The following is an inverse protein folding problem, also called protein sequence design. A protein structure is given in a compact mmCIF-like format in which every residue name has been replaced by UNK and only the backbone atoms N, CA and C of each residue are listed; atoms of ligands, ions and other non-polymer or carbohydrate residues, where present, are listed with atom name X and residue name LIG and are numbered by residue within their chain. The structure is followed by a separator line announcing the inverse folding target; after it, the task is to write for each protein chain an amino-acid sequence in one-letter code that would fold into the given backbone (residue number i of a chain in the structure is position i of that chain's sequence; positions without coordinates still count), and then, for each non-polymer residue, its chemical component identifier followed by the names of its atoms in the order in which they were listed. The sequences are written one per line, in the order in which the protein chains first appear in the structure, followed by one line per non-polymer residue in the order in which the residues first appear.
data_IF_330226973784
#
_entry.id   IF_330226973784
#
_cell.length_a   1.000
_cell.length_b   1.000
_cell.length_c   1.000
_cell.angle_alpha   90.00
_cell.angle_beta   90.00
_cell.angle_gamma   90.00
#
_symmetry.space_group_name_H-M   'P 1'
#
loop_
_entity.id
_entity.type
_entity.pdbx_description
1 polymer ?
#
# COMPACT_ATOMS: atom_id res chain seq x y z
N UNK A 1 -7.52 23.66 13.39
CA UNK A 1 -6.21 23.48 13.11
C UNK A 1 -6.57 22.09 12.21
N UNK A 2 -6.08 21.95 11.03
CA UNK A 2 -5.86 20.27 10.45
C UNK A 2 -5.82 19.73 11.07
N UNK A 3 -6.57 18.55 10.85
CA UNK A 3 -5.93 17.22 11.69
C UNK A 3 -4.52 16.28 11.15
N UNK A 4 -3.77 15.98 11.88
CA UNK A 4 -2.83 15.04 11.27
C UNK A 4 -3.36 14.08 10.23
N UNK A 5 -2.02 14.08 9.02
CA UNK A 5 -3.30 12.64 7.99
C UNK A 5 -1.82 11.19 8.62
N UNK A 6 -2.48 9.94 8.43
CA UNK A 6 -2.15 9.25 8.53
C UNK A 6 -2.41 8.24 7.08
N UNK A 7 -1.30 7.70 6.27
CA UNK A 7 -1.75 7.31 5.15
C UNK A 7 -0.69 5.99 5.74
N UNK A 8 -1.55 5.10 5.23
CA UNK A 8 -1.26 3.10 5.39
C UNK A 8 -1.81 2.46 4.21
N UNK A 9 -1.14 1.29 4.17
CA UNK A 9 -1.89 0.24 3.04
C UNK A 9 -1.57 -1.03 3.38
N UNK A 10 -2.12 -2.12 2.52
CA UNK A 10 -1.70 -3.43 2.45
C UNK A 10 -1.55 -3.52 1.03
N UNK A 11 -0.72 -4.72 0.62
CA UNK A 11 -0.75 -5.04 -0.84
C UNK A 11 -1.65 -6.20 -0.60
N UNK A 12 -2.57 -5.97 -2.08
CA UNK A 12 -3.42 -7.04 -2.59
C UNK A 12 -2.90 -8.19 -3.15
N UNK A 13 -2.35 -9.20 -2.73
CA UNK A 13 -1.59 -10.24 -3.06
C UNK A 13 -2.13 -11.60 -2.41
N UNK A 14 -3.68 -11.22 -2.12
CA UNK A 14 -4.11 -12.02 -1.90
C UNK A 14 -4.89 -12.51 -0.59
N UNK A 15 -5.99 -12.80 0.59
CA UNK A 15 -7.00 -12.41 1.76
C UNK A 15 -6.21 -12.20 2.82
N UNK A 16 -7.04 -11.12 3.46
CA UNK A 16 -5.84 -10.57 4.38
C UNK A 16 -6.11 -12.11 5.79
N UNK A 17 -5.21 -11.97 6.72
CA UNK A 17 -5.54 -12.88 7.85
C UNK A 17 -5.36 -12.51 9.16
N UNK A 18 -5.65 -13.23 9.85
CA UNK A 18 -5.07 -13.03 11.36
C UNK A 18 -3.82 -11.94 12.01
N UNK A 19 -2.84 -12.11 11.44
CA UNK A 19 -1.70 -11.62 11.39
C UNK A 19 -1.86 -10.26 10.86
N UNK A 20 -2.28 -9.85 9.96
CA UNK A 20 -2.79 -8.50 9.60
C UNK A 20 -3.38 -7.97 10.48
N UNK A 21 -4.56 -8.05 10.73
CA UNK A 21 -5.82 -7.70 12.12
C UNK A 21 -4.87 -7.69 13.02
N UNK A 22 -4.44 -8.15 13.95
CA UNK A 22 -3.36 -7.76 15.08
C UNK A 22 -2.26 -6.70 14.80
N UNK A 23 -1.95 -7.16 13.81
CA UNK A 23 -0.43 -6.56 13.56
C UNK A 23 -0.72 -5.45 12.97
N UNK A 24 -2.23 -4.74 12.56
CA UNK A 24 -2.51 -3.47 11.80
C UNK A 24 -3.55 -2.82 11.84
N UNK A 25 -4.63 -3.84 11.23
CA UNK A 25 -5.82 -3.09 10.95
C UNK A 25 -6.62 -3.34 12.39
N UNK A 26 -6.77 -3.38 13.43
CA UNK A 26 -6.79 -3.07 14.91
C UNK A 26 -6.69 -1.74 14.82
N UNK A 27 -4.86 -1.79 14.98
CA UNK A 27 -5.18 -0.44 15.44
C UNK A 27 -4.74 0.66 14.48
N UNK A 28 -5.78 0.47 13.09
CA UNK A 28 -6.13 1.39 12.12
C UNK A 28 -7.82 1.82 12.93
N UNK A 29 -8.20 0.72 12.65
CA UNK A 29 -9.85 1.11 13.27
C UNK A 29 -9.79 2.02 14.39
N UNK A 30 -9.12 1.32 15.56
CA UNK A 30 -8.76 2.02 16.97
C UNK A 30 -8.49 4.11 16.90
N UNK A 31 -7.30 3.84 15.68
CA UNK A 31 -6.85 5.12 15.70
C UNK A 31 -8.29 6.59 14.73
N UNK A 32 -9.16 5.28 13.54
CA UNK A 32 -10.03 5.90 13.03
C UNK A 32 -11.28 6.59 14.07
N UNK A 33 -11.57 5.58 15.37
CA UNK A 33 -12.38 6.02 16.12
C UNK A 33 -12.28 7.11 16.79
N UNK A 34 -10.68 7.57 17.34
CA UNK A 34 -10.01 8.54 17.82
C UNK A 34 -10.41 10.21 17.14
N UNK A 35 -10.75 9.83 15.95
CA UNK A 35 -11.67 11.01 15.27
C UNK A 35 -10.20 12.21 15.21
N UNK A 36 -9.34 11.90 15.84
CA UNK A 36 -8.38 12.97 15.90
C UNK A 36 -7.26 12.91 14.70
N UNK A 37 -7.43 12.12 13.28
CA UNK A 37 -6.18 12.01 12.29
C UNK A 37 -7.87 12.13 10.87
N UNK A 38 -6.66 12.25 9.38
CA UNK A 38 -7.33 12.21 8.50
C UNK A 38 -6.85 11.08 8.36
N UNK A 39 -7.60 10.18 8.38
CA UNK A 39 -6.93 8.97 8.10
C UNK A 39 -7.48 8.27 6.09
N UNK A 40 -6.14 8.19 5.16
CA UNK A 40 -5.90 7.68 4.37
C UNK A 40 -5.52 6.32 4.30
N UNK A 41 -6.31 5.08 3.69
CA UNK A 41 -5.93 3.82 3.61
C UNK A 41 -6.37 3.14 2.19
N UNK A 42 -4.90 2.98 1.87
CA UNK A 42 -4.97 2.16 0.09
C UNK A 42 -4.54 0.97 0.14
N UNK A 43 -5.53 0.31 -0.93
CA UNK A 43 -4.97 -1.13 -1.51
C UNK A 43 -3.75 -0.79 -2.88
N UNK A 44 -2.26 -1.17 -2.34
CA UNK A 44 -1.35 -0.98 -2.78
C UNK A 44 -1.02 -2.16 -4.12
N UNK A 45 -1.85 -1.57 -4.91
CA UNK A 45 -1.60 -2.96 -6.17
C UNK A 45 -0.59 -2.64 -7.16
N UNK A 46 -0.11 -1.21 -6.97
CA UNK A 46 0.92 -1.09 -8.14
C UNK A 46 2.30 -1.64 -7.24
N UNK A 47 2.24 -1.72 -5.58
CA UNK A 47 3.72 -1.94 -5.07
C UNK A 47 2.96 -3.30 -5.44
N UNK A 48 2.57 -4.42 -4.89
CA UNK A 48 2.04 -5.91 -5.44
C UNK A 48 2.67 -5.94 -7.00
N UNK A 49 2.45 -5.26 -7.88
CA UNK A 49 3.29 -5.93 -9.06
C UNK A 49 4.58 -6.09 -9.06
N UNK A 50 5.56 -5.32 -8.04
CA UNK A 50 6.81 -5.42 -7.53
C UNK A 50 6.83 -7.34 -7.89
N UNK A 51 6.37 -7.80 -6.64
CA UNK A 51 6.22 -8.98 -6.38
C UNK A 51 5.74 -9.94 -7.33
N UNK A 52 4.29 -9.83 -8.13
CA UNK A 52 3.29 -10.49 -8.65
C UNK A 52 3.92 -9.91 -10.02
N UNK A 53 4.84 -9.57 -10.98
CA UNK A 53 4.66 -8.91 -11.94
C UNK A 53 4.41 -9.95 -13.17
N UNK A 54 4.33 -11.36 -12.97
CA UNK A 54 4.06 -12.54 -13.89
C UNK A 54 2.61 -12.98 -13.73
N UNK A 55 1.90 -12.59 -12.45
CA UNK A 55 0.50 -12.97 -12.16
C UNK A 55 -0.19 -11.89 -12.16
N UNK A 56 -0.27 -10.72 -12.57
CA UNK A 56 -1.26 -9.07 -12.39
C UNK A 56 -2.81 -9.76 -12.33
N UNK A 57 -3.37 -11.15 -12.81
CA UNK A 57 -4.21 -11.52 -12.75
C UNK A 57 -5.00 -11.50 -11.04
N UNK A 58 -3.98 -12.03 -10.12
CA UNK A 58 -4.12 -12.16 -9.12
C UNK A 58 -4.21 -11.14 -7.95
N UNK A 59 -3.30 -10.56 -8.60
CA UNK A 59 -3.93 -8.51 -7.87
C UNK A 59 -5.30 -7.94 -8.03
N UNK A 60 -5.66 -8.15 -9.50
CA UNK A 60 -7.05 -7.53 -9.86
C UNK A 60 -7.86 -8.29 -8.65
N UNK A 61 -8.22 -9.52 -8.95
CA UNK A 61 -8.91 -10.51 -7.73
C UNK A 61 -8.61 -10.00 -6.32
N UNK A 62 -7.58 -9.64 -6.27
CA UNK A 62 -7.21 -9.54 -3.96
C UNK A 62 -7.95 -8.45 -4.04
N UNK A 63 -8.05 -7.08 -4.84
CA UNK A 63 -8.63 -5.58 -4.47
C UNK A 63 -9.75 -5.85 -3.96
N UNK A 64 -10.73 -6.48 -4.59
CA UNK A 64 -11.75 -6.73 -4.20
C UNK A 64 -11.87 -7.68 -2.52
N UNK A 65 -10.97 -8.37 -2.78
CA UNK A 65 -11.17 -9.24 -1.37
C UNK A 65 -10.17 -8.44 -0.29
N UNK A 66 -9.61 -7.86 -0.40
CA UNK A 66 -8.99 -6.69 0.89
C UNK A 66 -9.63 -6.00 0.86
N UNK A 67 -10.37 -5.01 0.37
CA UNK A 67 -11.22 -3.73 0.61
C UNK A 67 -12.35 -4.56 0.90
N UNK A 68 -12.88 -5.49 0.79
CA UNK A 68 -14.13 -6.46 2.17
C UNK A 68 -13.82 -6.77 3.15
N UNK A 69 -12.14 -7.46 3.31
CA UNK A 69 -11.38 -7.31 4.78
C UNK A 69 -11.56 -6.05 5.67
N UNK A 70 -11.31 -4.66 4.97
CA UNK A 70 -11.16 -3.67 5.25
C UNK A 70 -12.20 -3.71 5.74
N UNK A 71 -13.37 -3.32 5.34
CA UNK A 71 -14.93 -3.35 5.85
C UNK A 71 -15.07 -4.17 6.77
N UNK A 72 -14.75 -5.38 6.90
CA UNK A 72 -15.61 -6.18 7.83
C UNK A 72 -14.41 -6.33 8.87
N UNK A 73 -13.50 -5.70 9.46
CA UNK A 73 -13.01 -5.32 10.59
C UNK A 73 -13.25 -3.85 10.92
N UNK A 74 -14.31 -3.33 10.32
CA UNK A 74 -14.42 -1.94 10.86
C UNK A 74 -14.00 -0.74 10.54
N UNK A 75 -13.19 -0.88 9.11
CA UNK A 75 -13.03 0.54 8.35
C UNK A 75 -13.96 1.10 7.52
N UNK A 76 -14.44 2.24 8.35
CA UNK A 76 -15.73 2.63 7.80
C UNK A 76 -15.15 4.04 6.51
N UNK A 77 -15.95 3.80 5.51
CA UNK A 77 -15.81 4.95 4.38
C UNK A 77 -16.37 6.78 4.41
N UNK A 78 -16.95 6.24 5.13
CA UNK A 78 -17.59 7.62 6.22
C UNK A 78 -16.78 8.60 6.95
N UNK A 79 -15.35 8.03 7.70
CA UNK A 79 -14.52 8.08 8.53
C UNK A 79 -13.12 8.27 7.96
N UNK A 80 -12.90 7.23 7.08
CA UNK A 80 -11.61 7.10 6.65
C UNK A 80 -11.44 6.96 4.67
N UNK A 81 -10.86 7.81 4.08
CA UNK A 81 -10.65 7.39 2.51
C UNK A 81 -9.98 6.18 2.24
N UNK A 82 -10.41 5.33 1.65
CA UNK A 82 -10.21 3.87 1.55
C UNK A 82 -10.47 4.08 -0.34
N UNK A 83 -8.81 4.05 -0.69
CA UNK A 83 -8.44 4.06 -2.66
C UNK A 83 -7.61 3.07 -3.12
N UNK A 84 -7.89 3.25 -4.03
CA UNK A 84 -6.41 1.64 -5.05
C UNK A 84 -5.16 2.55 -5.37
N UNK A 85 -4.29 2.55 -4.86
CA UNK A 85 -2.80 3.13 -5.79
C UNK A 85 -3.03 3.81 -6.99
N UNK A 86 -3.36 2.92 -7.86
CA UNK A 86 -3.04 3.16 -9.16
C UNK A 86 -3.67 4.09 -9.95
N UNK A 87 -5.23 4.30 -9.15
CA UNK A 87 -6.02 5.30 -9.35
C UNK A 87 -5.60 6.88 -8.96
N UNK A 88 -4.24 6.91 -8.60
CA UNK A 88 -3.57 8.59 -8.51
C UNK A 88 -2.71 8.15 -9.19
N UNK A 89 -3.01 8.50 -10.48
CA UNK A 89 -2.02 8.57 -11.62
C UNK A 89 -0.62 9.38 -11.24
N UNK A 90 -1.01 10.77 -10.29
CA UNK A 90 0.46 11.38 -10.29
C UNK A 90 1.54 10.34 -9.23
N UNK A 91 1.28 9.18 -8.71
CA UNK A 91 2.29 8.93 -7.84
C UNK A 91 3.14 8.20 -8.90
N UNK A 92 2.84 7.31 -9.97
CA UNK A 92 4.04 7.43 -11.04
C UNK A 92 4.05 8.32 -11.75
N UNK A 93 3.43 9.56 -12.26
CA UNK A 93 4.02 10.61 -12.77
C UNK A 93 5.33 11.44 -11.98
N UNK A 94 5.17 11.33 -10.22
CA UNK A 94 6.00 11.40 -9.32
C UNK A 94 7.79 11.03 -9.48
N UNK A 95 7.05 9.51 -9.52
CA UNK A 95 8.21 8.46 -9.35
C UNK A 95 8.71 8.69 -11.09
N UNK A 96 8.46 9.15 -12.07
CA UNK A 96 9.58 9.39 -13.37
C UNK A 96 9.93 10.69 -12.82
N UNK A 97 9.40 11.75 -12.30
CA UNK A 97 10.31 12.78 -12.30
C UNK A 97 11.62 12.17 -11.25
N UNK A 98 11.62 11.91 -10.21
CA UNK A 98 12.39 11.10 -9.40
C UNK A 98 13.39 10.21 -9.96
N UNK A 99 12.96 9.40 -11.11
CA UNK A 99 13.68 8.48 -11.85
C UNK A 99 15.16 9.27 -12.46
N UNK A 100 14.57 10.50 -13.11
CA UNK A 100 15.73 11.31 -13.30
C UNK A 100 17.06 12.20 -12.50
N UNK A 101 16.40 11.91 -10.98
CA UNK A 101 16.99 12.46 -10.38
C UNK A 101 18.16 11.91 -9.26
N UNK A 102 18.07 10.72 -10.05
CA UNK A 102 18.48 9.63 -8.69
C UNK A 102 19.44 8.90 -9.82
N UNK A 103 20.61 8.62 -9.61
CA UNK A 103 21.78 7.71 -10.67
C UNK A 103 21.44 5.97 -10.06
N UNK A 104 21.23 4.94 -11.18
CA UNK A 104 21.43 3.71 -10.79
C UNK A 104 22.62 3.64 -9.69
N UNK A 105 23.93 3.96 -10.08
CA UNK A 105 24.44 3.67 -8.43
C UNK A 105 24.30 4.38 -7.38
N UNK A 106 23.34 5.62 -7.04
CA UNK A 106 22.41 5.91 -5.96
C UNK A 106 21.43 4.53 -5.49
N UNK A 107 20.43 4.18 -6.24
CA UNK A 107 19.85 2.63 -6.05
C UNK A 107 20.60 1.79 -5.18
N UNK A 108 21.42 0.92 -6.56
CA UNK A 108 22.44 0.23 -6.34
C UNK A 108 23.06 -0.65 -5.01
N UNK A 109 23.29 1.33 -4.10
CA UNK A 109 23.81 0.95 -2.41
C UNK A 109 22.85 1.29 -1.60
N UNK A 110 21.39 1.40 -2.41
CA UNK A 110 20.29 0.90 -1.08
C UNK A 110 20.13 -0.50 -1.01
N UNK A 111 20.37 -0.76 0.22
CA UNK A 111 20.69 -2.33 0.66
C UNK A 111 19.54 -3.06 0.57
N UNK A 112 18.05 -2.17 0.73
CA UNK A 112 16.78 -3.16 0.14
C UNK A 112 17.34 -3.39 -1.71
N UNK A 113 17.53 -2.45 -2.03
CA UNK A 113 17.12 -2.97 -3.77
C UNK A 113 18.68 -3.40 -4.11
N UNK A 114 19.44 -3.61 -3.11
CA UNK A 114 20.45 -4.82 -3.42
C UNK A 114 20.08 -6.17 -3.24
N UNK A 115 19.29 -6.27 -2.10
CA UNK A 115 19.05 -7.67 -1.80
C UNK A 115 18.11 -7.89 -2.89
N UNK A 116 17.20 -7.17 -3.24
CA UNK A 116 15.69 -7.38 -4.37
C UNK A 116 16.69 -7.84 -5.47
N UNK A 117 17.27 -7.20 -5.61
CA UNK A 117 18.57 -7.53 -7.58
C UNK A 117 18.97 -8.67 -7.13
N UNK A 118 19.28 -9.25 -6.13
CA UNK A 118 20.49 -10.45 -5.84
C UNK A 118 19.16 -11.79 -5.83
N UNK A 119 17.85 -11.59 -5.02
CA UNK A 119 16.83 -12.25 -4.90
C UNK A 119 15.71 -12.87 -6.31
N UNK A 120 15.79 -11.70 -7.08
CA UNK A 120 14.94 -11.94 -8.51
C UNK A 120 16.35 -11.92 -9.22
N UNK A 121 17.01 -11.92 -9.53
CA UNK A 121 18.14 -12.63 -10.78
C UNK A 121 18.47 -11.59 -12.16
N UNK A 122 18.06 -10.28 -10.94
CA UNK A 122 18.33 -9.21 -12.01
C UNK A 122 19.82 -8.85 -12.67
#
# INVERSE_FOLDING_TARGET
MTKPIILTGDRPTGKLHIGHYVGSLKNRVLLQEEDKYDMFVFLADQQALTDHAKDPQTIVESIGNVALDYLAVGLDPSKSTIFIQSQIPELAELSMYYMNLVSLARLERNPTVKTEIAQKGF
#
